data_IF_672780897152
#
_entry.id   IF_672780897152
#
_cell.length_a   1.000
_cell.length_b   1.000
_cell.length_c   1.000
_cell.angle_alpha   90.00
_cell.angle_beta   90.00
_cell.angle_gamma   90.00
#
_symmetry.space_group_name_H-M   'P 1'
#
loop_
_entity.id
_entity.type
_entity.pdbx_description
1 polymer ?
#
# COMPACT_ATOMS: atom_id res chain seq x y z
N UNK A 1 6.25 -6.99 29.67
CA UNK A 1 7.76 -5.93 29.94
C UNK A 1 6.90 -5.18 31.16
N UNK A 2 7.55 -5.46 32.54
CA UNK A 2 6.69 -4.64 33.41
C UNK A 2 7.95 -3.67 34.33
N UNK A 3 8.64 -2.86 33.85
CA UNK A 3 9.03 -1.59 33.98
C UNK A 3 8.39 -0.35 34.33
N UNK A 4 8.86 -0.44 36.18
CA UNK A 4 8.03 0.80 36.85
C UNK A 4 7.92 1.44 36.12
N UNK A 5 6.99 2.83 36.13
CA UNK A 5 6.68 4.11 35.08
C UNK A 5 8.03 5.04 35.90
N UNK A 6 8.15 4.83 37.62
CA UNK A 6 9.10 5.37 38.17
C UNK A 6 10.25 5.43 37.85
N UNK A 7 10.60 4.12 37.88
CA UNK A 7 12.03 4.02 37.36
C UNK A 7 12.11 4.31 36.10
N UNK A 8 11.71 3.99 35.57
CA UNK A 8 12.22 5.07 34.08
C UNK A 8 12.09 6.43 34.01
N UNK A 9 11.41 6.98 34.88
CA UNK A 9 11.12 8.26 34.65
C UNK A 9 12.39 8.93 35.61
N UNK A 10 13.00 8.17 36.58
CA UNK A 10 14.40 8.63 37.05
C UNK A 10 15.20 8.09 36.34
N UNK A 11 15.40 7.13 35.52
CA UNK A 11 16.54 6.51 34.20
C UNK A 11 16.73 7.80 33.13
N UNK A 12 15.54 8.40 32.66
CA UNK A 12 15.18 9.14 32.01
C UNK A 12 15.67 10.83 32.78
N UNK A 13 15.75 11.15 33.70
CA UNK A 13 15.94 12.25 34.50
C UNK A 13 17.67 12.51 34.51
N UNK A 14 18.07 11.15 34.53
CA UNK A 14 19.66 11.11 34.71
C UNK A 14 20.15 11.02 33.80
N UNK A 15 19.58 10.06 32.65
CA UNK A 15 20.47 10.56 30.91
C UNK A 15 20.29 11.97 30.24
N UNK A 16 19.10 12.67 30.34
CA UNK A 16 19.08 14.14 30.24
C UNK A 16 19.74 14.74 30.74
N UNK A 17 20.59 14.59 31.83
CA UNK A 17 21.88 15.96 31.81
C UNK A 17 22.70 15.93 31.51
N UNK A 18 23.01 14.91 30.45
CA UNK A 18 23.84 14.93 29.14
C UNK A 18 23.82 15.00 27.88
N UNK A 19 22.03 14.99 28.07
CA UNK A 19 21.32 15.35 26.19
C UNK A 19 21.53 16.97 26.35
N UNK A 20 22.38 17.35 25.33
CA UNK A 20 22.00 19.10 24.95
C UNK A 20 21.67 19.13 23.71
N UNK A 21 21.88 18.35 22.55
CA UNK A 21 21.48 18.54 21.18
C UNK A 21 20.91 17.35 20.82
N UNK A 22 20.15 17.57 19.26
CA UNK A 22 19.20 16.12 19.04
C UNK A 22 20.80 15.07 18.39
N UNK A 23 22.01 15.71 18.85
CA UNK A 23 23.25 14.56 18.33
C UNK A 23 23.11 13.46 19.42
N UNK A 24 23.30 13.97 20.74
CA UNK A 24 23.24 13.54 21.84
C UNK A 24 22.05 12.44 22.20
N UNK A 25 20.76 13.09 21.75
CA UNK A 25 20.17 12.08 21.85
C UNK A 25 19.98 11.05 21.29
N UNK A 26 20.14 11.07 19.89
CA UNK A 26 20.84 9.91 18.57
C UNK A 26 21.54 9.01 19.33
N UNK A 27 22.57 9.56 19.66
CA UNK A 27 23.76 8.72 20.36
C UNK A 27 23.17 7.88 21.85
N UNK A 28 22.67 8.52 22.67
CA UNK A 28 22.00 8.04 23.86
C UNK A 28 21.30 6.46 23.41
N UNK A 29 20.25 6.76 22.54
CA UNK A 29 18.99 6.00 21.70
C UNK A 29 19.86 4.97 21.26
N UNK A 30 21.20 4.95 20.62
CA UNK A 30 21.80 3.97 20.03
C UNK A 30 22.22 3.44 21.29
N UNK A 31 22.75 3.71 21.84
CA UNK A 31 23.58 3.08 22.81
C UNK A 31 22.29 2.40 24.09
N UNK A 32 21.58 3.20 24.52
CA UNK A 32 20.52 2.43 25.20
C UNK A 32 19.85 0.79 24.45
N UNK A 33 19.43 1.31 22.89
CA UNK A 33 19.03 0.25 22.21
C UNK A 33 20.40 -0.99 21.79
N UNK A 34 21.49 -0.87 22.31
CA UNK A 34 22.71 -1.83 21.94
C UNK A 34 22.48 -2.18 23.03
N UNK A 35 22.30 -1.82 24.39
CA UNK A 35 22.35 -2.22 25.42
C UNK A 35 21.34 -3.39 25.91
N UNK A 36 19.98 -2.74 25.75
CA UNK A 36 19.21 -3.26 25.59
C UNK A 36 18.92 -5.01 24.54
N UNK A 37 19.70 -4.53 23.80
CA UNK A 37 19.29 -6.17 22.61
C UNK A 37 20.46 -6.69 23.66
N UNK A 38 21.55 -6.29 23.76
CA UNK A 38 22.56 -7.66 24.06
C UNK A 38 22.08 -7.87 25.42
N UNK A 39 21.45 -7.34 26.51
CA UNK A 39 20.84 -7.61 27.48
C UNK A 39 19.88 -9.10 26.96
N UNK A 40 18.83 -9.11 26.41
CA UNK A 40 18.30 -9.94 25.68
C UNK A 40 18.83 -11.08 25.11
N UNK A 41 19.94 -10.83 24.41
CA UNK A 41 20.84 -12.10 23.52
C UNK A 41 20.71 -12.50 24.84
N UNK A 42 21.28 -12.18 25.49
CA UNK A 42 22.04 -12.95 26.98
C UNK A 42 21.30 -13.46 27.59
N UNK A 43 19.86 -13.36 27.95
CA UNK A 43 18.60 -13.77 28.52
C UNK A 43 18.27 -15.21 27.56
N UNK A 44 18.02 -14.48 26.16
CA UNK A 44 18.19 -15.66 25.21
C UNK A 44 19.04 -17.22 25.82
N UNK A 45 20.22 -16.74 25.73
CA UNK A 45 21.60 -17.73 26.01
C UNK A 45 21.49 -18.16 27.39
N UNK A 46 21.23 -17.41 28.45
CA UNK A 46 20.51 -17.98 30.12
C UNK A 46 19.93 -19.03 29.61
N UNK A 47 18.71 -18.61 28.78
CA UNK A 47 17.55 -20.05 28.39
C UNK A 47 18.18 -21.12 27.36
N UNK A 48 19.01 -20.72 26.71
CA UNK A 48 19.07 -22.04 25.86
C UNK A 48 20.15 -22.86 26.66
N UNK A 49 20.71 -22.16 27.66
CA UNK A 49 22.04 -23.39 28.21
C UNK A 49 21.66 -23.85 29.55
N UNK A 50 20.11 -23.26 30.20
CA UNK A 50 19.54 -23.37 31.00
C UNK A 50 20.46 -23.20 32.52
N UNK A 51 21.05 -22.17 32.45
CA UNK A 51 21.95 -21.58 33.49
C UNK A 51 22.13 -19.96 33.64
N UNK A 52 22.24 -18.81 34.52
CA UNK A 52 22.84 -17.64 34.22
C UNK A 52 24.08 -17.93 34.51
N UNK A 53 24.50 -15.95 33.87
CA UNK A 53 26.35 -16.14 33.46
C UNK A 53 26.69 -16.16 35.53
N UNK A 54 27.79 -16.86 35.49
CA UNK A 54 28.42 -17.13 36.55
C UNK A 54 27.93 -17.86 37.69
N UNK A 55 27.07 -18.63 37.09
CA UNK A 55 26.30 -20.11 37.76
C UNK A 55 27.40 -21.43 37.36
N UNK A 56 26.99 -22.60 38.60
CA UNK A 56 27.73 -23.25 37.98
C UNK A 56 26.81 -24.73 37.09
N UNK A 57 27.21 -25.11 36.09
CA UNK A 57 26.51 -25.51 35.01
C UNK A 57 26.23 -27.30 35.33
N UNK A 58 25.46 -27.98 35.08
CA UNK A 58 25.53 -29.41 34.96
C UNK A 58 25.45 -29.82 33.51
N UNK A 59 25.51 -28.54 32.68
CA UNK A 59 24.84 -28.59 31.17
C UNK A 59 26.59 -29.14 30.82
N UNK A 60 26.34 -30.18 29.46
CA UNK A 60 27.79 -30.22 28.65
C UNK A 60 27.68 -28.86 27.76
N UNK A 61 27.16 -28.13 27.40
CA UNK A 61 27.28 -27.07 26.67
C UNK A 61 27.41 -25.99 27.77
N UNK A 62 28.23 -24.81 27.35
CA UNK A 62 28.73 -24.06 27.72
C UNK A 62 29.11 -22.31 26.88
N UNK A 63 28.71 -21.41 28.31
CA UNK A 63 29.33 -20.09 27.19
C UNK A 63 30.85 -19.76 26.52
N UNK A 64 30.98 -19.82 25.24
CA UNK A 64 31.86 -19.47 24.50
C UNK A 64 32.29 -18.24 23.77
N UNK A 65 32.48 -17.01 24.70
CA UNK A 65 32.25 -16.06 24.54
C UNK A 65 31.67 -15.03 23.65
N UNK A 66 31.92 -13.82 23.04
CA UNK A 66 30.89 -13.01 22.11
C UNK A 66 31.46 -13.03 20.85
N UNK A 67 30.52 -12.91 19.58
CA UNK A 67 31.15 -12.06 18.69
C UNK A 67 30.40 -11.31 18.00
N UNK A 68 31.27 -10.16 17.40
CA UNK A 68 30.71 -8.86 17.31
C UNK A 68 30.74 -8.89 15.58
N UNK A 69 29.25 -8.32 15.40
CA UNK A 69 28.80 -7.79 14.01
C UNK A 69 28.46 -6.33 14.15
N UNK A 70 28.51 -5.71 13.13
CA UNK A 70 27.32 -4.18 12.65
C UNK A 70 26.01 -4.51 12.08
N UNK A 71 25.32 -3.58 13.14
CA UNK A 71 23.67 -3.59 12.55
C UNK A 71 23.24 -2.72 12.90
N UNK A 72 22.66 -2.36 11.79
CA UNK A 72 21.72 -1.36 11.43
C UNK A 72 20.07 -1.05 11.74
N UNK A 73 20.02 0.33 11.63
CA UNK A 73 18.79 0.42 12.28
C UNK A 73 18.61 2.07 12.17
N UNK A 74 17.16 2.43 12.32
CA UNK A 74 16.86 3.32 12.43
C UNK A 74 17.47 5.07 13.03
N UNK A 75 17.99 4.27 14.23
CA UNK A 75 18.55 5.56 14.86
C UNK A 75 20.33 5.23 14.66
N UNK A 76 20.78 5.23 13.53
CA UNK A 76 22.32 4.74 13.42
C UNK A 76 22.82 3.16 13.10
N UNK A 77 24.02 3.06 13.58
CA UNK A 77 24.45 1.67 13.03
C UNK A 77 25.52 1.54 14.07
N UNK A 78 25.18 0.15 15.05
CA UNK A 78 26.27 0.50 16.01
C UNK A 78 26.85 -1.13 15.65
N UNK A 79 27.81 -1.50 16.78
CA UNK A 79 28.55 -2.85 16.80
C UNK A 79 27.67 -3.43 17.69
N UNK A 80 27.14 -4.82 17.37
CA UNK A 80 26.30 -5.63 18.03
C UNK A 80 27.13 -6.92 18.72
N UNK A 81 27.20 -7.09 20.27
CA UNK A 81 28.05 -8.47 20.71
C UNK A 81 27.00 -9.28 20.89
N UNK A 82 26.83 -10.66 20.22
CA UNK A 82 26.13 -11.55 20.19
C UNK A 82 26.85 -12.56 20.95
N UNK A 83 25.94 -13.33 21.80
CA UNK A 83 26.95 -14.18 22.77
C UNK A 83 27.10 -15.88 21.71
N UNK A 84 28.09 -16.39 22.19
CA UNK A 84 28.25 -18.23 21.84
C UNK A 84 27.89 -18.88 22.78
N UNK A 85 27.54 -20.32 22.60
CA UNK A 85 27.94 -21.12 22.74
C UNK A 85 29.31 -21.96 22.41
N UNK A 86 29.31 -22.82 23.33
CA UNK A 86 30.60 -23.96 22.85
C UNK A 86 30.70 -25.06 21.59
N UNK A 87 29.14 -25.25 21.60
CA UNK A 87 28.32 -26.20 20.62
C UNK A 87 28.27 -25.40 19.21
N UNK A 88 28.08 -24.46 19.43
CA UNK A 88 27.73 -23.44 18.30
C UNK A 88 26.34 -23.48 18.26
N UNK A 89 25.68 -23.83 19.03
CA UNK A 89 23.51 -24.58 18.71
C UNK A 89 22.99 -23.42 18.84
N UNK A 90 23.36 -22.19 20.33
CA UNK A 90 22.63 -21.26 19.86
C UNK A 90 22.58 -20.32 18.39
N UNK A 91 21.23 -20.63 18.58
CA UNK A 91 20.25 -19.47 17.50
C UNK A 91 19.31 -18.85 17.96
N UNK A 92 20.04 -17.28 17.94
CA UNK A 92 19.17 -15.82 18.42
C UNK A 92 18.12 -15.92 17.98
N UNK A 93 16.70 -15.75 18.05
CA UNK A 93 15.26 -15.03 17.85
C UNK A 93 15.32 -13.04 17.78
N UNK A 94 15.77 -12.73 18.90
CA UNK A 94 15.60 -11.31 18.31
C UNK A 94 16.29 -11.11 17.76
N UNK A 95 17.89 -11.17 16.92
CA UNK A 95 18.51 -10.83 15.97
C UNK A 95 19.48 -11.83 15.50
N UNK A 96 18.51 -12.47 14.44
CA UNK A 96 19.61 -13.55 13.93
C UNK A 96 21.20 -13.96 13.89
N UNK A 97 21.76 -14.60 13.49
CA UNK A 97 23.17 -14.73 13.16
C UNK A 97 23.76 -13.91 12.14
N UNK A 98 22.98 -14.08 10.80
CA UNK A 98 23.82 -13.35 9.84
C UNK A 98 22.89 -11.96 9.45
N UNK A 99 21.73 -11.60 10.40
CA UNK A 99 21.21 -10.12 10.55
C UNK A 99 21.86 -8.97 10.73
N UNK A 100 22.06 -8.27 9.85
CA UNK A 100 22.69 -6.90 9.74
C UNK A 100 22.30 -5.62 9.72
N UNK A 101 20.78 -5.97 9.65
CA UNK A 101 19.82 -4.81 10.15
C UNK A 101 18.96 -5.33 10.95
N UNK A 102 17.73 -4.34 11.54
CA UNK A 102 16.44 -5.06 11.92
C UNK A 102 15.10 -4.51 11.08
N UNK A 103 14.25 -4.97 11.54
CA UNK A 103 13.05 -5.33 10.54
C UNK A 103 12.02 -4.13 9.97
N UNK A 104 12.06 -3.08 10.79
CA UNK A 104 11.76 -1.85 10.85
C UNK A 104 12.27 -0.86 9.70
N UNK A 105 13.54 -1.01 9.39
CA UNK A 105 14.45 -0.47 8.56
C UNK A 105 13.79 -0.58 6.55
N UNK A 106 13.17 -2.44 6.93
CA UNK A 106 12.84 -2.67 5.82
C UNK A 106 11.04 -2.21 5.27
N UNK A 107 10.62 -2.13 6.44
CA UNK A 107 9.52 -1.26 6.37
C UNK A 107 9.28 -0.13 6.13
N UNK A 108 10.62 0.77 6.43
CA UNK A 108 10.35 2.31 6.19
C UNK A 108 10.95 2.14 4.52
N UNK A 109 12.38 1.36 3.97
CA UNK A 109 12.55 1.05 2.80
C UNK A 109 11.40 0.95 2.37
N UNK A 110 10.30 0.05 2.59
CA UNK A 110 9.21 -0.30 1.18
C UNK A 110 8.07 1.33 1.48
N UNK A 111 8.14 1.89 2.87
CA UNK A 111 7.20 2.90 2.86
C UNK A 111 7.71 4.20 1.99
N UNK A 112 9.10 4.63 1.94
CA UNK A 112 9.77 5.36 1.49
C UNK A 112 9.66 5.06 -0.40
N UNK A 113 9.60 3.89 -0.76
CA UNK A 113 9.56 3.33 -1.91
C UNK A 113 7.82 3.47 -2.69
N UNK A 114 6.99 3.24 -1.46
CA UNK A 114 5.21 3.54 -2.06
C UNK A 114 5.13 4.93 -2.03
N UNK A 115 6.00 6.03 -1.97
CA UNK A 115 5.43 7.10 -1.61
C UNK A 115 6.24 8.20 -3.35
N UNK A 116 6.55 6.92 -3.58
CA UNK A 116 7.03 6.75 -5.67
C UNK A 116 8.96 7.62 -5.50
N UNK A 117 9.86 7.62 -4.53
CA UNK A 117 10.76 7.55 -4.33
C UNK A 117 11.56 6.71 -5.04
N UNK A 118 13.14 7.29 -5.73
CA UNK A 118 13.54 5.93 -6.36
C UNK A 118 14.75 5.56 -5.85
N UNK A 119 15.43 4.68 -5.70
CA UNK A 119 16.62 3.57 -5.06
C UNK A 119 17.86 4.57 -4.60
N UNK A 120 17.96 5.95 -5.27
CA UNK A 120 19.05 6.25 -5.35
C UNK A 120 18.50 7.81 -4.02
N UNK A 121 16.93 8.24 -4.40
CA UNK A 121 16.64 9.49 -3.00
C UNK A 121 16.38 8.38 -1.97
N UNK A 122 16.13 7.28 -2.09
CA UNK A 122 16.04 6.51 -0.64
C UNK A 122 17.30 6.28 0.19
N UNK A 123 18.75 5.94 -0.62
CA UNK A 123 19.78 5.42 -0.07
C UNK A 123 20.09 7.23 0.36
N UNK A 124 19.69 8.11 -0.39
CA UNK A 124 20.66 10.05 0.11
C UNK A 124 19.09 10.07 1.57
N UNK A 125 18.33 9.66 1.62
CA UNK A 125 17.23 9.76 2.76
C UNK A 125 17.83 8.73 4.16
N UNK A 126 18.04 7.97 3.78
CA UNK A 126 18.76 7.03 4.46
C UNK A 126 20.09 7.82 5.50
N UNK A 127 20.77 7.97 4.64
CA UNK A 127 22.06 8.73 4.68
C UNK A 127 21.72 9.86 5.69
N UNK A 128 20.87 11.13 5.36
CA UNK A 128 21.01 12.32 5.39
C UNK A 128 20.01 11.68 6.75
N UNK A 129 19.14 11.31 6.61
CA UNK A 129 17.91 11.04 8.17
C UNK A 129 18.64 10.50 9.83
N UNK A 130 19.16 9.21 9.00
CA UNK A 130 19.10 8.47 10.13
C UNK A 130 20.78 7.81 10.11
N UNK A 131 21.80 8.70 9.78
CA UNK A 131 23.25 8.35 9.13
C UNK A 131 23.38 6.76 9.09
N UNK A 132 22.41 6.15 8.37
CA UNK A 132 22.91 4.78 7.71
C UNK A 132 23.43 4.55 6.10
N UNK A 133 24.30 4.09 5.98
CA UNK A 133 24.51 4.22 4.88
C UNK A 133 24.09 2.57 4.04
N UNK A 134 22.91 2.62 3.63
CA UNK A 134 22.73 1.29 2.61
C UNK A 134 22.58 1.34 0.90
N UNK A 135 22.62 0.52 0.27
CA UNK A 135 22.88 0.16 -0.63
C UNK A 135 21.78 0.65 -2.11
N UNK A 136 21.69 0.67 -3.18
CA UNK A 136 20.70 0.59 -3.79
C UNK A 136 20.39 -0.66 -4.04
N UNK A 137 21.33 -1.64 -3.97
CA UNK A 137 21.25 -3.02 -4.40
C UNK A 137 19.90 -3.65 -3.22
N UNK A 138 20.91 -2.94 -1.58
CA UNK A 138 19.24 -3.08 -0.45
C UNK A 138 18.12 -3.12 -1.36
N UNK A 139 17.86 -1.78 -1.31
CA UNK A 139 16.74 -1.08 -1.30
C UNK A 139 15.83 -2.18 -2.36
N UNK A 140 16.27 -2.50 -3.51
CA UNK A 140 16.11 -3.33 -4.19
C UNK A 140 15.73 -4.59 -4.36
N UNK A 141 16.35 -5.06 -3.05
CA UNK A 141 16.14 -6.44 -3.07
C UNK A 141 14.67 -6.17 -1.67
N UNK A 142 14.89 -5.51 -1.16
CA UNK A 142 13.28 -5.40 -0.13
C UNK A 142 12.64 -5.08 -1.06
N UNK A 143 12.54 -4.16 -1.59
CA UNK A 143 11.20 -4.09 -3.01
C UNK A 143 10.87 -5.25 -3.32
N UNK A 144 11.78 -6.18 -3.81
CA UNK A 144 11.43 -7.06 -4.60
C UNK A 144 11.11 -8.40 -3.92
N UNK A 145 11.62 -8.37 -2.26
CA UNK A 145 10.98 -9.39 -1.52
C UNK A 145 9.42 -9.41 -1.24
N UNK A 146 8.72 -7.96 -1.48
CA UNK A 146 7.10 -8.00 -1.29
C UNK A 146 6.22 -8.38 -2.54
N UNK A 147 6.99 -8.61 -3.66
CA UNK A 147 6.65 -9.21 -5.19
C UNK A 147 5.60 -10.55 -5.05
N UNK A 148 6.33 -11.44 -4.17
CA UNK A 148 5.60 -12.56 -3.56
C UNK A 148 4.42 -12.28 -3.02
N UNK A 149 4.70 -11.47 -1.51
CA UNK A 149 3.25 -11.09 -1.30
C UNK A 149 2.02 -10.16 -2.40
N UNK A 150 2.95 -9.42 -2.58
CA UNK A 150 2.02 -9.07 -3.58
C UNK A 150 0.84 -9.82 -4.71
N UNK A 151 1.75 -10.95 -5.14
CA UNK A 151 0.95 -12.31 -6.11
C UNK A 151 0.41 -13.24 -4.59
N UNK A 152 0.53 -13.34 -3.74
CA UNK A 152 0.06 -14.31 -2.58
C UNK A 152 -1.53 -12.96 -2.96
N UNK A 153 -1.22 -12.11 -2.40
CA UNK A 153 -2.76 -10.98 -2.12
C UNK A 153 -3.76 -11.44 -3.55
N UNK A 154 -2.70 -11.16 -4.78
CA UNK A 154 -3.64 -10.87 -5.56
C UNK A 154 -4.25 -12.03 -6.30
N UNK A 155 -3.69 -13.32 -5.81
CA UNK A 155 -4.67 -14.55 -5.98
C UNK A 155 -5.06 -15.03 -4.88
N UNK A 156 -5.52 -14.28 -3.57
CA UNK A 156 -6.23 -14.95 -2.71
C UNK A 156 -7.92 -14.96 -3.39
N UNK A 157 -8.20 -15.92 -2.37
CA UNK A 157 -9.72 -16.25 -3.00
C UNK A 157 -10.75 -15.04 -2.10
N UNK A 158 -11.81 -14.68 -2.80
CA UNK A 158 -12.49 -13.43 -2.68
C UNK A 158 -13.79 -14.05 -2.21
N UNK A 159 -14.88 -12.85 -1.43
CA UNK A 159 -16.04 -13.56 -0.72
C UNK A 159 -17.08 -13.93 -2.01
N UNK A 160 -17.99 -14.88 -1.94
CA UNK A 160 -18.77 -15.39 -2.97
C UNK A 160 -20.13 -14.10 -3.81
N UNK A 161 -20.19 -13.17 -2.82
CA UNK A 161 -21.26 -12.25 -3.34
C UNK A 161 -20.56 -10.26 -3.16
N UNK A 162 -20.23 -10.03 -3.83
CA UNK A 162 -20.66 -8.62 -3.62
C UNK A 162 -21.56 -7.05 -3.79
N UNK A 163 -21.73 -6.63 -2.73
CA UNK A 163 -23.01 -5.87 -3.45
C UNK A 163 -22.74 -4.66 -4.59
N UNK A 164 -21.89 -3.86 -4.26
CA UNK A 164 -21.16 -3.23 -5.29
C UNK A 164 -19.82 -3.18 -5.87
N UNK A 165 -19.25 -3.42 -7.07
CA UNK A 165 -18.52 -3.67 -7.49
C UNK A 165 -17.82 -2.44 -8.32
N UNK A 166 -16.85 -1.36 -8.00
CA UNK A 166 -16.40 -0.29 -9.01
C UNK A 166 -15.07 -1.11 -9.90
N UNK A 167 -15.42 -0.64 -11.21
CA UNK A 167 -14.52 -1.35 -12.40
C UNK A 167 -13.61 -0.02 -12.85
N UNK A 168 -12.21 0.39 -12.43
CA UNK A 168 -11.92 1.35 -13.07
C UNK A 168 -10.41 1.70 -13.37
N UNK A 169 -10.01 2.59 -14.41
CA UNK A 169 -8.77 2.66 -15.46
C UNK A 169 -7.89 3.51 -14.43
N UNK A 170 -6.51 3.59 -13.96
CA UNK A 170 -5.44 4.82 -13.72
C UNK A 170 -4.53 4.66 -14.96
N UNK A 171 -4.22 5.92 -15.37
CA UNK A 171 -3.49 6.03 -16.37
C UNK A 171 -2.21 6.47 -15.38
N UNK A 172 -1.04 5.83 -15.35
CA UNK A 172 0.44 6.14 -15.22
C UNK A 172 1.18 6.69 -15.82
N UNK A 173 2.25 7.42 -15.67
CA UNK A 173 3.31 7.48 -16.13
C UNK A 173 4.64 6.42 -15.57
N UNK A 174 4.82 5.64 -16.67
CA UNK A 174 6.12 4.60 -15.62
C UNK A 174 7.61 4.71 -16.73
N UNK A 175 8.61 4.77 -16.18
CA UNK A 175 9.69 4.94 -16.88
C UNK A 175 10.27 3.60 -17.30
N UNK A 176 9.80 2.99 -18.59
CA UNK A 176 10.70 1.88 -18.83
C UNK A 176 11.47 2.04 -19.84
N UNK A 177 12.61 1.41 -20.45
CA UNK A 177 13.94 1.59 -21.11
C UNK A 177 14.29 2.73 -21.73
N UNK A 178 14.75 3.99 -20.52
CA UNK A 178 14.83 5.09 -20.65
C UNK A 178 13.75 5.89 -21.13
N UNK A 179 12.85 5.44 -21.36
CA UNK A 179 11.52 6.15 -21.69
C UNK A 179 10.18 6.78 -20.98
N UNK A 180 9.53 7.84 -20.96
CA UNK A 180 8.51 7.88 -20.21
C UNK A 180 7.03 7.09 -21.05
N UNK A 181 6.53 6.27 -20.34
CA UNK A 181 5.32 5.96 -20.96
C UNK A 181 4.16 5.85 -19.97
N UNK A 182 2.65 5.52 -20.99
CA UNK A 182 1.72 5.58 -20.07
C UNK A 182 1.30 3.99 -19.94
N UNK A 183 1.32 3.91 -18.72
CA UNK A 183 0.73 2.66 -18.69
C UNK A 183 -0.98 2.85 -17.69
N UNK A 184 -2.03 1.38 -18.22
CA UNK A 184 -2.78 1.54 -17.67
C UNK A 184 -2.91 0.32 -15.96
N UNK A 185 -3.63 1.24 -14.48
CA UNK A 185 -3.95 0.06 -14.29
C UNK A 185 -5.03 0.25 -13.45
N UNK A 186 -5.77 -1.05 -14.12
CA UNK A 186 -7.13 -1.59 -13.62
C UNK A 186 -7.39 -1.91 -12.39
N UNK A 187 -8.14 -1.53 -11.70
CA UNK A 187 -8.70 -1.69 -10.27
C UNK A 187 -9.98 -2.37 -10.32
N UNK A 188 -10.05 -3.28 -9.21
CA UNK A 188 -11.71 -3.82 -8.98
C UNK A 188 -11.58 -3.70 -7.24
N UNK A 189 -12.02 -2.57 -7.27
CA UNK A 189 -12.97 -2.12 -6.03
C UNK A 189 -13.92 -3.13 -5.20
N UNK A 190 -14.26 -3.40 -4.59
CA UNK A 190 -15.45 -3.78 -3.64
C UNK A 190 -15.71 -3.29 -2.31
N UNK A 191 -17.55 -3.50 -2.43
CA UNK A 191 -17.89 -3.45 -1.15
C UNK A 191 -18.45 -4.79 -0.98
N UNK A 192 -18.37 -5.49 0.32
CA UNK A 192 -18.81 -6.80 0.74
C UNK A 192 -19.96 -6.36 1.46
N UNK A 193 -20.18 -7.95 1.79
CA UNK A 193 -21.81 -8.07 2.71
C UNK A 193 -21.78 -6.70 4.09
N UNK A 194 -20.53 -7.09 4.06
CA UNK A 194 -20.45 -6.08 5.84
C UNK A 194 -20.08 -4.61 5.37
N UNK A 195 -20.17 -4.59 4.32
CA UNK A 195 -20.26 -2.88 3.96
C UNK A 195 -18.69 -2.16 3.90
N UNK A 196 -17.85 -3.39 4.21
CA UNK A 196 -16.46 -2.64 4.40
C UNK A 196 -16.00 -2.56 2.92
N UNK A 197 -15.06 -1.64 2.29
CA UNK A 197 -14.56 -1.53 0.94
C UNK A 197 -13.23 -2.37 0.87
N UNK A 198 -13.03 -3.16 -0.06
CA UNK A 198 -11.72 -4.02 -0.51
C UNK A 198 -11.21 -3.58 -1.88
N UNK A 199 -10.01 -3.46 -1.89
CA UNK A 199 -9.09 -4.08 -3.27
C UNK A 199 -9.20 -5.23 -3.74
N UNK A 200 -10.16 -5.74 -4.59
CA UNK A 200 -10.40 -7.17 -4.91
C UNK A 200 -8.75 -7.08 -6.03
N UNK A 201 -8.57 -6.52 -6.85
CA UNK A 201 -7.39 -6.90 -7.43
C UNK A 201 -6.66 -5.55 -8.35
N UNK A 202 -5.68 -5.48 -8.61
CA UNK A 202 -4.81 -4.41 -10.11
C UNK A 202 -4.27 -5.52 -10.53
N UNK A 203 -4.45 -5.02 -12.02
CA UNK A 203 -3.62 -5.49 -13.32
C UNK A 203 -3.12 -4.45 -14.01
N UNK A 204 -2.33 -4.86 -14.79
CA UNK A 204 -1.10 -3.32 -15.68
C UNK A 204 -1.37 -3.91 -16.59
N UNK A 205 -1.92 -2.99 -17.62
CA UNK A 205 -1.94 -3.24 -19.04
C UNK A 205 -1.64 -2.26 -20.31
N UNK A 206 -1.02 -2.47 -21.53
CA UNK A 206 -0.57 -1.20 -22.27
C UNK A 206 -2.06 -0.70 -22.90
N UNK A 207 -3.21 -1.23 -23.21
CA UNK A 207 -4.64 -0.62 -23.71
C UNK A 207 -5.58 -1.43 -23.01
N UNK A 208 -6.31 -0.49 -22.25
CA UNK A 208 -7.99 -0.44 -22.16
C UNK A 208 -8.37 -1.31 -23.21
N UNK A 209 -9.81 -2.39 -22.94
CA UNK A 209 -10.13 -2.76 -23.94
C UNK A 209 -11.28 -3.72 -22.51
N UNK A 210 -12.79 -4.35 -23.77
CA UNK A 210 -13.57 -5.04 -23.05
C UNK A 210 -12.92 -6.37 -22.92
N UNK A 211 -12.22 -7.11 -23.67
CA UNK A 211 -11.26 -7.99 -23.99
C UNK A 211 -10.92 -8.15 -22.85
N UNK A 212 -10.11 -7.36 -21.81
CA UNK A 212 -9.12 -7.28 -21.04
C UNK A 212 -10.04 -7.30 -19.83
N UNK A 213 -10.76 -6.45 -19.87
CA UNK A 213 -11.71 -6.42 -18.33
C UNK A 213 -12.89 -8.26 -18.39
N UNK A 214 -13.17 -8.56 -19.64
CA UNK A 214 -13.40 -10.10 -19.65
C UNK A 214 -12.68 -11.04 -18.93
N UNK A 215 -11.19 -11.23 -18.67
CA UNK A 215 -10.39 -11.26 -18.20
C UNK A 215 -10.53 -11.31 -16.85
N UNK A 216 -10.14 -10.20 -16.69
CA UNK A 216 -10.60 -9.71 -15.06
C UNK A 216 -11.06 -10.44 -14.32
N UNK A 217 -12.23 -9.70 -15.17
CA UNK A 217 -14.17 -10.43 -14.46
C UNK A 217 -14.21 -12.17 -14.64
N UNK A 218 -13.38 -13.01 -15.11
CA UNK A 218 -13.12 -14.11 -15.56
C UNK A 218 -12.53 -14.89 -14.15
N UNK A 219 -11.26 -14.11 -13.77
CA UNK A 219 -9.97 -13.98 -12.66
C UNK A 219 -11.24 -13.71 -11.68
N UNK A 220 -11.68 -12.57 -11.23
CA UNK A 220 -12.35 -12.51 -10.08
C UNK A 220 -13.61 -13.64 -9.92
N UNK A 221 -14.39 -14.52 -10.96
CA UNK A 221 -15.10 -15.46 -10.78
C UNK A 221 -14.28 -16.82 -10.28
N UNK A 222 -12.92 -16.71 -11.00
CA UNK A 222 -12.00 -18.06 -10.40
C UNK A 222 -12.05 -18.13 -9.39
N UNK A 223 -11.58 -16.60 -8.41
CA UNK A 223 -11.02 -16.45 -6.88
C UNK A 223 -12.28 -16.70 -6.33
N UNK A 224 -13.62 -17.15 -6.60
CA UNK A 224 -14.84 -17.22 -5.31
C UNK A 224 -15.83 -16.27 -5.63
N UNK A 225 -15.85 -14.95 -6.75
CA UNK A 225 -16.59 -14.43 -6.77
C UNK A 225 -17.94 -15.31 -7.72
N UNK A 226 -19.23 -15.14 -6.95
CA UNK A 226 -20.12 -16.18 -7.42
C UNK A 226 -21.27 -15.07 -8.14
N UNK A 227 -20.95 -13.69 -7.44
CA UNK A 227 -22.34 -12.74 -7.93
C UNK A 227 -22.19 -11.00 -7.53
N UNK A 228 -22.35 -10.45 -7.99
CA UNK A 228 -22.34 -8.88 -8.38
C UNK A 228 -23.38 -8.31 -8.35
N UNK A 229 -24.01 -7.31 -7.60
CA UNK A 229 -25.00 -7.19 -7.45
C UNK A 229 -25.55 -5.93 -8.62
N UNK A 230 -24.46 -4.86 -8.37
CA UNK A 230 -24.13 -3.74 -9.05
C UNK A 230 -22.55 -3.34 -9.01
N UNK A 231 -22.56 -3.55 -10.61
CA UNK A 231 -21.13 -3.17 -11.30
C UNK A 231 -21.23 -1.38 -11.96
N UNK A 232 -20.51 -0.28 -11.14
CA UNK A 232 -20.23 0.98 -11.40
C UNK A 232 -18.62 0.84 -12.47
N UNK A 233 -19.17 1.12 -13.29
CA UNK A 233 -18.06 0.93 -15.03
C UNK A 233 -18.16 2.36 -15.73
N UNK A 234 -17.08 2.44 -16.53
CA UNK A 234 -16.98 3.79 -17.05
C UNK A 234 -17.97 3.45 -18.43
N UNK A 235 -17.77 4.21 -19.17
CA UNK A 235 -19.04 4.05 -20.41
C UNK A 235 -18.20 3.50 -21.56
N UNK A 236 -17.43 2.84 -21.03
CA UNK A 236 -16.22 1.92 -22.21
C UNK A 236 -17.27 0.96 -23.02
N UNK A 237 -17.18 1.10 -24.66
CA UNK A 237 -18.01 0.51 -25.52
C UNK A 237 -17.44 -1.24 -25.48
N UNK A 238 -18.83 -2.11 -25.30
CA UNK A 238 -18.38 -3.83 -24.56
C UNK A 238 -18.06 -4.13 -23.79
N UNK A 239 -17.74 -2.69 -22.75
CA UNK A 239 -17.99 -3.33 -20.98
C UNK A 239 -19.21 -4.00 -20.38
N UNK A 240 -20.50 -3.19 -20.76
CA UNK A 240 -21.40 -3.85 -20.24
C UNK A 240 -21.45 -5.35 -20.63
N UNK A 241 -21.35 -5.87 -22.31
CA UNK A 241 -21.20 -7.17 -22.71
C UNK A 241 -19.94 -8.24 -22.19
N UNK A 242 -19.08 -7.95 -21.62
CA UNK A 242 -17.97 -8.36 -21.22
C UNK A 242 -18.38 -8.59 -19.51
N UNK A 243 -19.49 -7.59 -18.43
CA UNK A 243 -20.02 -7.98 -17.45
C UNK A 243 -21.08 -9.09 -18.07
N UNK A 244 -21.86 -8.73 -18.56
CA UNK A 244 -22.88 -9.66 -18.59
C UNK A 244 -22.64 -11.18 -19.20
N UNK A 245 -21.68 -11.45 -20.06
CA UNK A 245 -20.95 -12.56 -20.22
C UNK A 245 -20.21 -13.58 -19.08
N UNK A 246 -20.07 -12.84 -18.17
CA UNK A 246 -19.28 -13.67 -16.70
C UNK A 246 -20.45 -13.24 -15.64
N UNK A 247 -20.96 -12.42 -15.06
CA UNK A 247 -22.32 -12.47 -13.93
C UNK A 247 -23.35 -12.09 -14.72
N UNK A 248 -24.16 -12.52 -15.42
CA UNK A 248 -25.43 -12.49 -16.23
C UNK A 248 -26.28 -10.75 -15.54
N UNK A 249 -26.63 -11.14 -13.86
CA UNK A 249 -27.60 -10.89 -13.22
C UNK A 249 -27.24 -9.14 -12.61
N UNK A 250 -25.80 -8.83 -13.04
CA UNK A 250 -25.40 -7.89 -12.39
C UNK A 250 -25.74 -6.73 -13.16
N UNK A 251 -26.63 -5.60 -12.42
CA UNK A 251 -27.37 -4.35 -12.60
C UNK A 251 -26.04 -3.63 -13.14
N UNK A 252 -25.84 -3.07 -14.10
CA UNK A 252 -24.37 -2.24 -14.40
C UNK A 252 -25.04 -0.62 -14.22
N UNK A 253 -23.73 0.07 -13.31
CA UNK A 253 -24.61 1.48 -13.24
C UNK A 253 -23.05 2.19 -14.16
N UNK A 254 -23.59 3.63 -14.74
CA UNK A 254 -22.91 4.00 -15.36
C UNK A 254 -21.89 5.28 -14.37
N UNK A 255 -20.60 5.22 -14.50
CA UNK A 255 -20.19 6.15 -13.75
C UNK A 255 -20.21 7.97 -14.11
N UNK A 256 -21.18 8.31 -13.25
CA UNK A 256 -21.54 9.87 -13.16
C UNK A 256 -20.15 10.88 -13.26
N UNK A 257 -19.21 10.36 -12.53
CA UNK A 257 -17.83 11.35 -12.44
C UNK A 257 -17.41 11.08 -13.99
N UNK A 258 -17.32 9.74 -14.85
CA UNK A 258 -16.84 9.82 -16.02
C UNK A 258 -17.76 10.32 -17.02
N UNK A 259 -19.04 10.18 -16.83
CA UNK A 259 -20.10 11.09 -17.60
C UNK A 259 -19.77 12.40 -17.60
N UNK A 260 -19.46 13.04 -16.70
CA UNK A 260 -19.63 14.31 -16.39
C UNK A 260 -18.30 15.17 -16.82
N UNK A 261 -16.94 14.63 -16.73
CA UNK A 261 -15.33 14.58 -17.59
C UNK A 261 -15.88 14.63 -18.96
N UNK A 262 -16.66 13.60 -19.47
CA UNK A 262 -16.72 13.35 -20.76
C UNK A 262 -17.47 14.55 -21.72
N UNK A 263 -18.80 14.43 -20.87
CA UNK A 263 -19.81 15.91 -21.16
C UNK A 263 -18.83 16.91 -21.13
N UNK A 264 -17.74 17.46 -20.23
CA UNK A 264 -17.21 18.33 -20.10
C UNK A 264 -16.01 18.78 -21.25
N UNK A 265 -15.84 17.67 -21.49
CA UNK A 265 -14.61 17.56 -22.68
C UNK A 265 -14.40 18.61 -23.60
N UNK A 266 -15.53 18.64 -24.59
CA UNK A 266 -15.44 19.97 -25.44
C UNK A 266 -15.85 21.20 -24.85
N UNK A 267 -16.04 21.47 -23.97
CA UNK A 267 -16.94 23.26 -23.13
C UNK A 267 -15.89 23.72 -23.39
N UNK A 268 -15.87 25.24 -23.79
CA UNK A 268 -15.06 25.91 -23.74
C UNK A 268 -14.78 26.40 -22.16
N UNK A 269 -13.82 26.88 -21.64
CA UNK A 269 -12.95 27.30 -20.26
C UNK A 269 -13.97 27.87 -19.99
N UNK A 270 -14.33 28.94 -20.80
CA UNK A 270 -15.35 30.54 -20.36
C UNK A 270 -16.79 29.87 -20.01
N UNK A 271 -17.29 28.75 -20.26
CA UNK A 271 -18.42 28.45 -20.43
C UNK A 271 -18.58 26.79 -19.36
N UNK A 272 -17.36 26.17 -18.53
CA UNK A 272 -16.73 25.15 -18.14
C UNK A 272 -17.68 25.38 -17.09
N UNK A 273 -17.76 26.15 -15.99
CA UNK A 273 -18.00 26.37 -14.57
C UNK A 273 -19.64 26.42 -14.54
N UNK A 274 -20.42 27.45 -15.48
CA UNK A 274 -21.55 27.01 -15.55
C UNK A 274 -22.55 25.50 -16.74
N UNK A 275 -21.87 25.13 -17.00
CA UNK A 275 -22.11 23.69 -17.89
C UNK A 275 -21.96 22.79 -16.47
N UNK A 276 -20.55 22.52 -15.97
CA UNK A 276 -20.97 21.96 -14.89
C UNK A 276 -21.66 22.12 -13.92
N UNK A 277 -22.29 23.49 -13.80
CA UNK A 277 -23.75 23.39 -12.39
C UNK A 277 -24.77 23.26 -12.92
N UNK A 278 -24.82 23.02 -14.54
CA UNK A 278 -26.13 22.54 -14.90
C UNK A 278 -26.46 21.37 -14.86
N UNK A 279 -24.87 20.41 -15.28
CA UNK A 279 -25.10 19.47 -14.98
C UNK A 279 -25.11 18.63 -13.85
N UNK A 280 -25.08 19.62 -12.29
CA UNK A 280 -25.01 19.06 -11.77
C UNK A 280 -26.58 19.22 -11.01
N UNK A 281 -27.02 19.77 -11.83
CA UNK A 281 -28.66 19.68 -11.03
C UNK A 281 -29.16 18.28 -12.00
N UNK A 282 -29.33 17.65 -12.92
CA UNK A 282 -29.56 16.51 -13.79
C UNK A 282 -28.98 15.35 -12.60
N UNK A 283 -27.65 15.42 -12.27
CA UNK A 283 -27.49 14.15 -11.16
C UNK A 283 -27.55 14.08 -9.76
N UNK A 284 -28.46 15.69 -9.82
CA UNK A 284 -28.68 15.72 -7.93
C UNK A 284 -30.05 15.60 -8.07
N UNK A 285 -30.53 15.78 -8.59
CA UNK A 285 -32.27 15.21 -8.60
C UNK A 285 -32.63 14.43 -8.14
N UNK A 286 -33.88 14.20 -7.76
CA UNK A 286 -34.23 13.45 -5.95
C UNK A 286 -35.22 12.46 -6.63
N UNK A 287 -35.53 12.66 -7.58
CA UNK A 287 -36.32 11.50 -9.04
C UNK A 287 -35.45 11.70 -10.23
N UNK A 288 -36.62 10.72 -11.13
CA UNK A 288 -36.18 10.28 -12.32
C UNK A 288 -37.20 11.32 -13.17
N UNK A 289 -38.36 12.05 -12.80
CA UNK A 289 -38.53 13.07 -13.49
C UNK A 289 -37.86 14.43 -13.27
N UNK A 290 -37.70 14.38 -12.31
CA UNK A 290 -36.73 15.42 -12.08
C UNK A 290 -35.69 15.61 -12.78
N UNK A 291 -34.78 14.30 -12.90
CA UNK A 291 -33.59 14.72 -13.60
C UNK A 291 -34.09 14.98 -15.17
N UNK A 292 -35.09 14.16 -15.76
CA UNK A 292 -35.35 14.42 -17.10
C UNK A 292 -35.78 15.79 -17.36
N UNK A 293 -36.59 16.61 -16.25
CA UNK A 293 -36.55 17.83 -16.43
C UNK A 293 -35.43 19.05 -16.52
N UNK A 294 -34.37 18.49 -15.73
CA UNK A 294 -33.41 19.13 -15.73
C UNK A 294 -32.20 19.51 -16.90
N UNK A 295 -32.78 17.85 -17.74
CA UNK A 295 -31.90 17.49 -19.06
C UNK A 295 -32.39 18.25 -19.61
N UNK A 296 -33.69 18.16 -19.94
CA UNK A 296 -34.38 19.04 -21.18
C UNK A 296 -33.51 20.61 -20.99
N UNK A 297 -34.14 21.28 -19.84
CA UNK A 297 -33.11 22.41 -19.38
C UNK A 297 -31.89 22.92 -19.78
N UNK A 298 -31.02 21.25 -19.67
CA UNK A 298 -29.51 21.40 -19.69
C UNK A 298 -29.60 21.52 -21.55
N UNK A 299 -30.37 20.60 -22.22
CA UNK A 299 -30.14 20.77 -23.82
C UNK A 299 -30.56 22.54 -24.63
N UNK A 300 -32.54 22.70 -23.81
CA UNK A 300 -32.32 23.94 -24.26
C UNK A 300 -31.37 25.27 -24.28
N UNK A 301 -30.82 25.11 -23.15
CA UNK A 301 -29.25 26.17 -22.48
C UNK A 301 -28.15 26.08 -23.87
N UNK A 302 -27.38 24.38 -23.89
CA UNK A 302 -26.14 24.19 -23.96
C UNK A 302 -26.05 23.04 -25.66
N UNK A 303 -26.97 22.40 -25.90
CA UNK A 303 -27.08 22.02 -27.33
C UNK A 303 -27.20 22.56 -28.33
N UNK A 304 -27.16 23.93 -28.68
CA UNK A 304 -27.06 24.61 -29.66
C UNK A 304 -25.39 24.83 -30.04
N UNK A 305 -24.86 25.13 -28.88
CA UNK A 305 -23.30 25.17 -28.40
C UNK A 305 -22.78 23.96 -28.28
N UNK A 306 -22.84 23.05 -27.36
CA UNK A 306 -21.99 22.04 -27.17
C UNK A 306 -22.84 20.36 -27.16
N UNK A 307 -23.62 19.82 -28.61
CA UNK A 307 -24.28 19.09 -28.76
C UNK A 307 -23.69 17.33 -28.67
N UNK A 308 -22.70 17.81 -28.62
CA UNK A 308 -22.00 16.40 -28.02
C UNK A 308 -22.26 16.11 -26.50
N UNK A 309 -21.89 16.92 -25.77
CA UNK A 309 -22.42 16.78 -23.82
C UNK A 309 -24.01 16.27 -23.77
N UNK A 310 -24.70 16.48 -24.19
CA UNK A 310 -26.17 16.38 -24.54
C UNK A 310 -26.28 14.95 -24.67
N UNK A 311 -25.96 14.08 -25.96
CA UNK A 311 -25.41 13.34 -26.66
C UNK A 311 -24.98 12.20 -25.29
N UNK A 312 -24.06 12.94 -25.05
CA UNK A 312 -23.12 11.47 -24.31
C UNK A 312 -24.18 11.19 -22.80
N UNK A 313 -25.06 12.62 -22.20
CA UNK A 313 -25.67 12.43 -21.10
C UNK A 313 -26.91 11.49 -21.21
N UNK A 314 -27.57 11.54 -22.36
CA UNK A 314 -28.78 10.62 -23.30
C UNK A 314 -28.26 9.09 -23.43
N UNK A 315 -27.38 8.96 -24.01
CA UNK A 315 -26.81 7.50 -23.87
C UNK A 315 -26.66 6.72 -22.55
N UNK A 316 -26.83 7.49 -21.73
CA UNK A 316 -26.40 6.76 -19.87
C UNK A 316 -27.76 6.71 -19.44
N UNK A 317 -28.56 6.95 -20.15
CA UNK A 317 -30.33 6.72 -19.55
C UNK A 317 -30.82 6.24 -20.25
N UNK A 318 -30.32 4.99 -21.23
CA UNK A 318 -31.13 4.17 -22.09
C UNK A 318 -30.37 2.97 -21.50
N UNK A 319 -29.28 2.68 -21.20
CA UNK A 319 -28.79 0.97 -20.32
C UNK A 319 -28.93 0.98 -19.45
#
# INVERSE_FOLDING_TARGET
>A
MNMNKKELEAFAKEAAKGIKTPEDLNEFSQMLKKITVEAALNAEMDEHLGYERNQKSTSSNSRNGKSSKRVKTEDGEFELNTPRDREGSFEPKLVKKHQSRFTSMDDKILWLYAQGMSTREIVNAFDEWYGAEISPTLVSRVTNAVIEQVVEWQSRPLDAIYPIVYLDCIVVKIRQDKRIINKSIFLALGINTEGHKELMGMWIAENEGAKFWLNVLTELQQRGVEDILIACVDGLKGFPDAINAVFPHTHIQLCIVHMVRNSLKYVSWKDYKAVTADLKRVYRSATEDEALLELERFAETWDGQYPVSYTHLRAHETG
#
